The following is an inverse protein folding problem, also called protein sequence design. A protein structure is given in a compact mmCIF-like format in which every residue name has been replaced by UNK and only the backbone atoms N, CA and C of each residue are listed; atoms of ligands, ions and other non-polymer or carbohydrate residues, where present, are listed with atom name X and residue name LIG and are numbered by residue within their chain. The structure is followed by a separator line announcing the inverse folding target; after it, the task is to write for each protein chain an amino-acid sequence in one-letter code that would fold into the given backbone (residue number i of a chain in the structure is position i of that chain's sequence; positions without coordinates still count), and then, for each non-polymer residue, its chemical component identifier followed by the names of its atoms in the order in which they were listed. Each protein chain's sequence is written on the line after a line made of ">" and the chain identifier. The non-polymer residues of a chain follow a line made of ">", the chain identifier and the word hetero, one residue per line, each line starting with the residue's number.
data_IF_691630879860
#
_entry.id   IF_691630879860
#
_cell.length_a   1.000
_cell.length_b   1.000
_cell.length_c   1.000
_cell.angle_alpha   90.00
_cell.angle_beta   90.00
_cell.angle_gamma   90.00
#
_symmetry.space_group_name_H-M   'P 1'
#
loop_
_entity.id
_entity.type
_entity.pdbx_description
1 polymer ?
#
# COMPACT_ATOMS: atom_id res chain seq x y z
N UNK A 1 -8.96 -10.85 32.35
CA UNK A 1 -8.46 -10.32 30.87
C UNK A 1 -6.79 -10.33 31.48
N UNK A 2 -6.37 -11.34 31.74
CA UNK A 2 -5.28 -11.62 32.65
C UNK A 2 -3.93 -11.79 31.38
N UNK A 3 -3.91 -11.01 30.20
CA UNK A 3 -2.98 -11.45 29.37
C UNK A 3 -1.73 -10.41 29.93
N UNK A 4 -0.46 -10.85 30.58
CA UNK A 4 0.92 -9.84 30.77
C UNK A 4 1.44 -8.99 29.95
N UNK A 5 0.42 -8.57 29.14
CA UNK A 5 1.07 -7.63 27.70
C UNK A 5 2.16 -8.81 27.10
N UNK A 6 2.73 -7.70 26.06
CA UNK A 6 3.52 -8.15 25.30
C UNK A 6 5.33 -7.77 25.85
N UNK A 7 5.76 -9.29 26.31
CA UNK A 7 6.95 -8.61 26.85
C UNK A 7 7.99 -8.10 25.86
N UNK A 8 8.96 -7.11 26.33
CA UNK A 8 10.10 -6.36 25.62
C UNK A 8 10.86 -7.29 25.52
N UNK A 9 10.99 -7.69 23.92
CA UNK A 9 11.92 -9.17 23.34
C UNK A 9 13.30 -8.52 23.51
N UNK A 10 14.03 -9.76 23.95
CA UNK A 10 15.57 -9.25 23.75
C UNK A 10 16.15 -8.50 24.57
N UNK A 11 15.06 -8.51 25.91
CA UNK A 11 15.31 -7.49 26.95
C UNK A 11 15.62 -8.80 28.24
N UNK A 12 16.73 -8.34 29.02
CA UNK A 12 17.11 -9.45 30.29
C UNK A 12 15.88 -8.52 31.31
N UNK A 13 15.46 -9.83 31.45
CA UNK A 13 14.20 -9.65 33.22
C UNK A 13 13.09 -9.36 32.71
N UNK A 14 12.56 -9.18 31.40
CA UNK A 14 11.69 -9.50 30.65
C UNK A 14 11.00 -10.12 29.68
N UNK A 15 12.29 -10.56 28.49
CA UNK A 15 12.25 -11.63 27.87
C UNK A 15 12.53 -13.48 29.02
N UNK A 16 11.52 -13.92 28.87
CA UNK A 16 11.49 -15.09 29.27
C UNK A 16 12.89 -16.03 28.79
N UNK A 17 13.31 -15.61 27.13
CA UNK A 17 14.24 -16.52 27.02
C UNK A 17 15.60 -16.27 26.84
N UNK A 18 15.71 -15.04 28.05
CA UNK A 18 17.52 -14.34 28.20
C UNK A 18 17.54 -15.04 29.67
N UNK A 19 18.22 -15.71 30.01
CA UNK A 19 19.06 -15.71 31.57
C UNK A 19 19.03 -14.89 32.03
N UNK A 20 18.52 -14.61 33.41
CA UNK A 20 18.62 -13.71 34.84
C UNK A 20 19.77 -13.05 35.04
N UNK A 21 20.59 -14.31 34.90
CA UNK A 21 22.24 -13.67 34.89
C UNK A 21 22.96 -13.67 33.56
N UNK A 22 22.11 -13.20 32.63
CA UNK A 22 23.12 -12.98 31.15
C UNK A 22 24.00 -11.31 31.26
N UNK A 23 24.98 -11.32 30.83
CA UNK A 23 26.10 -10.47 31.32
C UNK A 23 25.36 -8.90 31.01
N UNK A 24 24.78 -8.47 29.64
CA UNK A 24 24.36 -7.36 29.13
C UNK A 24 22.74 -7.53 29.22
N UNK A 25 22.25 -6.01 29.53
CA UNK A 25 21.15 -5.76 29.24
C UNK A 25 20.16 -6.37 27.91
N UNK A 26 21.14 -6.48 26.90
CA UNK A 26 20.12 -7.08 26.08
C UNK A 26 21.10 -8.36 24.96
N UNK A 27 20.19 -9.02 24.87
CA UNK A 27 21.00 -10.65 23.83
C UNK A 27 19.91 -10.40 22.63
N UNK A 28 20.62 -10.07 21.40
CA UNK A 28 19.45 -10.96 20.15
C UNK A 28 20.00 -12.78 19.74
N UNK A 29 19.57 -13.26 20.73
CA UNK A 29 19.75 -14.75 20.58
C UNK A 29 19.30 -15.56 19.21
N UNK A 30 19.24 -15.01 17.94
CA UNK A 30 18.96 -15.37 16.90
C UNK A 30 20.29 -15.37 15.81
N UNK A 31 21.25 -14.38 16.68
CA UNK A 31 22.73 -14.19 16.23
C UNK A 31 23.86 -14.65 17.12
N UNK A 32 24.79 -15.96 16.26
CA UNK A 32 25.31 -16.17 16.78
C UNK A 32 26.69 -15.65 18.14
N UNK A 33 26.76 -14.39 17.69
CA UNK A 33 27.43 -13.27 18.51
C UNK A 33 26.44 -12.28 19.33
N UNK A 34 25.00 -12.69 19.28
CA UNK A 34 23.91 -12.16 20.04
C UNK A 34 23.95 -11.03 20.11
N UNK A 35 24.22 -10.14 18.98
CA UNK A 35 23.93 -8.69 18.78
C UNK A 35 23.41 -8.67 17.60
N UNK A 36 22.78 -7.22 17.62
CA UNK A 36 21.30 -6.84 16.05
C UNK A 36 22.32 -6.57 15.13
N UNK A 37 21.59 -6.65 13.60
CA UNK A 37 22.49 -6.40 12.54
C UNK A 37 22.37 -4.75 12.30
N UNK A 38 22.75 -3.66 12.42
CA UNK A 38 22.85 -2.22 11.82
C UNK A 38 23.17 -2.41 10.22
N UNK A 39 22.03 -2.25 9.18
CA UNK A 39 22.49 -2.44 7.79
C UNK A 39 22.46 -1.04 7.11
N UNK A 40 23.57 -0.33 6.92
CA UNK A 40 23.40 0.88 6.15
C UNK A 40 23.29 0.41 4.55
N UNK A 41 22.02 1.17 4.16
CA UNK A 41 21.46 0.73 2.43
C UNK A 41 21.49 2.17 2.04
N UNK A 42 22.32 2.18 0.99
CA UNK A 42 21.76 3.67 -0.05
C UNK A 42 20.67 3.53 -0.56
N UNK A 43 19.53 4.42 -1.30
CA UNK A 43 18.24 4.81 -1.17
C UNK A 43 18.52 3.52 -3.05
N UNK A 44 17.16 3.20 -3.16
CA UNK A 44 17.08 2.71 -4.39
C UNK A 44 16.03 3.29 -4.93
N UNK A 45 15.60 3.75 -6.16
CA UNK A 45 14.33 4.31 -6.82
C UNK A 45 13.20 2.85 -7.08
N UNK A 46 12.25 3.51 -7.25
CA UNK A 46 10.94 2.68 -7.58
C UNK A 46 11.18 1.26 -8.93
N UNK A 47 10.94 0.78 -9.44
CA UNK A 47 11.27 -0.10 -10.27
C UNK A 47 10.83 1.03 -11.96
N UNK A 48 9.60 1.65 -11.77
CA UNK A 48 8.97 2.46 -12.41
C UNK A 48 8.47 3.93 -11.70
N UNK A 49 9.89 4.84 -11.92
CA UNK A 49 9.50 5.85 -12.09
C UNK A 49 8.40 6.72 -13.14
N UNK A 50 7.80 7.95 -12.56
CA UNK A 50 6.86 8.61 -13.20
C UNK A 50 7.63 9.19 -14.13
N UNK A 51 6.62 9.38 -15.61
CA UNK A 51 7.73 10.52 -16.49
C UNK A 51 6.78 11.24 -17.12
N UNK A 52 7.22 12.23 -18.38
CA UNK A 52 6.44 12.31 -19.26
C UNK A 52 5.24 11.97 -20.06
N UNK A 53 5.09 10.93 -20.42
CA UNK A 53 4.16 9.90 -20.58
C UNK A 53 3.31 9.77 -19.19
N UNK A 54 3.71 8.97 -18.66
CA UNK A 54 2.90 8.63 -17.14
C UNK A 54 3.48 8.86 -15.93
N UNK A 55 2.82 10.69 -15.72
CA UNK A 55 3.47 11.44 -14.86
C UNK A 55 3.07 11.48 -13.46
N UNK A 56 1.78 10.15 -12.68
CA UNK A 56 1.51 10.16 -11.84
C UNK A 56 1.66 8.92 -11.18
N UNK A 57 2.01 9.33 -10.22
CA UNK A 57 2.30 7.62 -9.03
C UNK A 57 0.70 7.34 -8.42
N UNK A 58 0.84 5.57 -9.13
CA UNK A 58 -0.52 4.72 -8.67
C UNK A 58 0.29 3.96 -7.13
N UNK A 59 -0.88 4.05 -6.35
CA UNK A 59 -0.78 3.49 -5.26
C UNK A 59 -1.95 2.53 -5.44
N UNK A 60 -1.75 1.50 -4.32
CA UNK A 60 -2.53 0.77 -4.77
C UNK A 60 -3.41 0.31 -2.91
N UNK A 61 -4.23 0.07 -2.76
CA UNK A 61 -4.35 -0.47 -1.23
C UNK A 61 -6.37 -0.75 -0.50
N UNK A 62 -5.92 -0.78 0.82
CA UNK A 62 -7.66 -1.20 1.19
C UNK A 62 -8.15 -0.16 1.82
N UNK A 63 -9.95 -0.70 1.83
CA UNK A 63 -10.45 0.43 2.76
C UNK A 63 -10.67 -1.10 3.63
N UNK A 64 -11.25 0.67 5.05
CA UNK A 64 -12.06 -0.37 5.94
C UNK A 64 -12.86 -1.56 6.09
N UNK A 65 -13.94 -1.31 4.98
CA UNK A 65 -15.18 -1.82 4.98
C UNK A 65 -15.14 -3.46 4.19
N UNK A 66 -13.71 -3.43 3.17
CA UNK A 66 -13.43 -4.53 2.56
C UNK A 66 -12.18 -5.50 2.78
N UNK A 67 -12.47 -6.53 3.07
CA UNK A 67 -11.31 -7.34 3.09
C UNK A 67 -10.70 -7.92 1.65
N UNK A 68 -9.69 -7.29 1.40
CA UNK A 68 -8.72 -8.05 0.15
C UNK A 68 -10.02 -7.61 -1.62
N UNK A 69 -9.54 -9.15 -1.92
CA UNK A 69 -10.40 -9.42 -3.48
C UNK A 69 -12.52 -8.55 -3.05
N UNK A 70 -12.62 -8.72 -2.14
CA UNK A 70 -14.36 -8.41 -1.84
C UNK A 70 -14.83 -9.69 -1.62
N UNK A 71 -14.43 -11.08 -2.19
CA UNK A 71 -15.08 -12.38 -2.08
C UNK A 71 -15.81 -12.87 -1.32
N UNK A 72 -15.96 -11.88 0.06
CA UNK A 72 -17.04 -12.62 1.26
C UNK A 72 -17.66 -10.95 1.39
N UNK A 73 -16.56 -9.39 1.52
CA UNK A 73 -17.08 -8.32 2.12
C UNK A 73 -18.34 -7.88 0.84
N UNK A 74 -18.13 -8.15 -0.19
CA UNK A 74 -19.23 -7.77 -0.86
C UNK A 74 -20.24 -8.41 -1.22
N UNK A 75 -20.44 -9.69 -0.45
CA UNK A 75 -21.68 -10.47 -0.01
C UNK A 75 -22.34 -10.07 0.79
N UNK A 76 -22.32 -9.27 1.92
CA UNK A 76 -22.74 -8.52 3.28
C UNK A 76 -23.31 -7.19 2.30
N UNK A 77 -24.91 -7.06 2.49
CA UNK A 77 -25.54 -6.12 2.31
C UNK A 77 -24.96 -4.99 2.71
N UNK A 78 -24.52 -5.23 3.75
CA UNK A 78 -24.44 -3.40 4.84
C UNK A 78 -23.03 -3.08 4.56
N UNK A 79 -22.12 -3.34 4.35
CA UNK A 79 -20.30 -3.86 4.04
C UNK A 79 -20.71 -3.37 2.28
N UNK A 80 -21.30 -3.73 1.26
CA UNK A 80 -21.20 -3.38 0.11
C UNK A 80 -21.79 -2.09 -0.01
N UNK A 81 -23.39 -1.84 0.69
CA UNK A 81 -23.62 -0.27 0.66
C UNK A 81 -22.64 0.53 1.20
N UNK A 82 -21.99 0.51 1.95
CA UNK A 82 -20.73 1.17 2.43
C UNK A 82 -19.74 1.66 1.50
N UNK A 83 -19.19 0.73 0.97
CA UNK A 83 -17.99 1.02 -0.09
C UNK A 83 -18.93 0.30 -1.37
N UNK A 84 -19.72 0.64 -2.84
CA UNK A 84 -20.16 -0.67 -3.56
C UNK A 84 -19.61 -0.88 -4.70
N UNK A 85 -18.24 0.19 -5.49
CA UNK A 85 -17.73 -0.07 -6.18
C UNK A 85 -15.98 0.96 -5.51
N UNK A 86 -15.01 0.64 -6.22
CA UNK A 86 -13.73 0.73 -6.01
C UNK A 86 -13.33 2.34 -7.14
N UNK A 87 -12.74 3.22 -7.00
CA UNK A 87 -12.53 4.57 -6.93
C UNK A 87 -11.24 4.88 -7.51
N UNK A 88 -10.99 6.15 -7.92
CA UNK A 88 -9.46 6.43 -8.20
C UNK A 88 -9.26 7.83 -6.93
N UNK A 89 -8.88 7.78 -6.02
CA UNK A 89 -8.75 9.17 -5.68
C UNK A 89 -7.62 9.67 -5.78
N UNK A 90 -8.13 11.29 -6.30
CA UNK A 90 -7.75 12.59 -6.91
C UNK A 90 -7.22 13.20 -6.20
N UNK A 91 -5.74 14.13 -6.31
CA UNK A 91 -5.65 15.18 -5.47
C UNK A 91 -6.59 16.33 -5.76
N UNK A 92 -7.06 17.11 -5.09
CA UNK A 92 -8.13 18.51 -5.53
C UNK A 92 -7.09 19.51 -6.76
N UNK A 93 -5.73 19.69 -6.42
CA UNK A 93 -5.47 20.38 -7.42
C UNK A 93 -4.88 19.85 -8.60
N UNK A 94 -4.86 18.50 -8.77
CA UNK A 94 -4.67 17.65 -10.13
C UNK A 94 -6.14 17.48 -10.65
N UNK A 95 -6.81 17.37 -9.55
CA UNK A 95 -8.13 17.49 -10.42
C UNK A 95 -8.37 18.45 -11.35
N UNK A 96 -7.83 19.64 -10.23
CA UNK A 96 -8.38 21.00 -11.06
C UNK A 96 -7.48 21.26 -12.03
N UNK A 97 -5.98 20.60 -12.76
CA UNK A 97 -5.11 20.55 -13.57
C UNK A 97 -5.61 19.80 -14.67
N UNK A 98 -6.51 18.30 -14.05
CA UNK A 98 -6.86 17.76 -15.41
C UNK A 98 -8.24 17.78 -16.02
N UNK A 99 -8.66 19.05 -15.10
CA UNK A 99 -10.10 19.21 -15.26
C UNK A 99 -10.96 18.08 -14.87
N UNK A 100 -11.09 17.77 -13.90
CA UNK A 100 -11.96 16.49 -13.46
C UNK A 100 -12.58 16.59 -12.21
N UNK A 101 -13.81 16.56 -11.75
CA UNK A 101 -14.82 16.95 -10.95
C UNK A 101 -14.60 15.75 -10.20
N UNK A 102 -15.31 15.42 -8.46
CA UNK A 102 -15.60 14.25 -8.24
C UNK A 102 -17.17 14.05 -8.74
N UNK A 103 -16.82 12.46 -8.82
CA UNK A 103 -17.85 11.69 -9.52
C UNK A 103 -17.57 11.32 -10.73
N UNK A 104 -17.05 12.35 -11.81
CA UNK A 104 -16.40 12.35 -12.91
C UNK A 104 -16.25 10.78 -13.12
N UNK A 105 -16.22 10.21 -14.25
CA UNK A 105 -15.62 9.10 -15.17
C UNK A 105 -14.13 9.38 -15.27
N UNK A 106 -13.06 8.71 -15.29
CA UNK A 106 -11.81 8.84 -15.92
C UNK A 106 -10.90 7.67 -16.29
N UNK A 107 -10.26 7.47 -16.90
CA UNK A 107 -9.15 6.56 -17.66
C UNK A 107 -7.81 6.70 -16.64
N UNK A 108 -7.79 5.48 -16.17
CA UNK A 108 -6.24 5.68 -15.80
C UNK A 108 -5.36 4.73 -16.28
N UNK A 109 -4.35 5.08 -16.64
CA UNK A 109 -3.69 3.74 -17.96
C UNK A 109 -2.22 3.81 -17.32
N UNK A 110 -1.79 2.92 -17.45
CA UNK A 110 -0.23 2.68 -16.93
C UNK A 110 0.50 1.95 -18.63
N UNK A 111 2.03 1.60 -18.32
CA UNK A 111 2.46 0.61 -19.64
C UNK A 111 1.88 -0.50 -19.85
N UNK A 112 0.89 -1.07 -19.01
CA UNK A 112 0.29 -2.66 -19.25
C UNK A 112 -0.72 -2.27 -19.47
N UNK A 113 -1.88 -1.60 -19.10
CA UNK A 113 -3.65 -1.64 -19.08
C UNK A 113 -3.92 -0.10 -19.02
N UNK A 114 -5.48 0.09 -19.06
CA UNK A 114 -6.38 0.83 -18.77
C UNK A 114 -7.45 0.59 -18.29
N UNK A 115 -8.26 1.62 -17.43
CA UNK A 115 -9.36 1.38 -16.98
C UNK A 115 -9.85 1.90 -16.70
N UNK A 116 -11.12 2.17 -16.45
CA UNK A 116 -11.99 3.41 -16.26
C UNK A 116 -12.70 3.40 -14.61
N UNK A 117 -12.32 4.27 -13.64
CA UNK A 117 -12.84 4.64 -12.57
C UNK A 117 -13.75 5.45 -12.28
N UNK A 118 -14.35 5.78 -11.00
CA UNK A 118 -15.11 7.23 -10.81
C UNK A 118 -14.21 8.17 -9.96
N UNK A 119 -14.05 9.16 -10.12
CA UNK A 119 -13.32 9.94 -9.35
C UNK A 119 -13.30 10.16 -7.80
N UNK A 120 -12.76 10.39 -7.32
CA UNK A 120 -12.89 10.85 -5.39
C UNK A 120 -12.11 11.74 -5.19
N UNK A 121 -12.62 13.04 -5.35
CA UNK A 121 -11.36 14.03 -5.51
C UNK A 121 -11.72 14.53 -4.02
N UNK A 122 -10.54 14.52 -3.50
CA UNK A 122 -10.10 15.08 -2.06
C UNK A 122 -8.70 15.50 -1.81
N UNK A 123 -8.32 16.17 -0.74
CA UNK A 123 -7.05 16.42 0.27
C UNK A 123 -6.29 15.07 0.71
N UNK A 124 -6.50 14.34 0.99
CA UNK A 124 -6.18 13.41 1.43
C UNK A 124 -4.85 12.67 0.64
N UNK A 125 -4.92 12.48 -0.80
CA UNK A 125 -3.58 12.49 -2.03
C UNK A 125 -2.95 13.51 -1.90
N UNK A 126 -1.03 13.23 -2.08
CA UNK A 126 -0.49 14.07 -2.33
C UNK A 126 -0.61 14.51 -3.86
N UNK A 127 -0.48 15.64 -4.46
CA UNK A 127 -0.42 15.81 -5.71
C UNK A 127 0.78 14.84 -6.33
N UNK A 128 0.37 14.93 -7.43
CA UNK A 128 1.26 13.55 -8.18
C UNK A 128 0.99 12.27 -8.08
N UNK A 129 0.08 11.84 -6.84
CA UNK A 129 -0.71 10.66 -6.68
C UNK A 129 -1.70 10.16 -6.69
N UNK A 130 -2.20 9.63 -7.49
CA UNK A 130 -3.27 8.81 -7.12
C UNK A 130 -3.18 7.46 -6.73
N UNK A 131 -4.94 7.26 -5.73
CA UNK A 131 -5.04 5.85 -5.01
C UNK A 131 -6.67 5.01 -5.48
N UNK A 132 -5.95 4.01 -5.46
CA UNK A 132 -7.16 2.77 -6.06
C UNK A 132 -7.30 1.83 -5.05
N UNK A 133 -8.48 1.57 -4.09
CA UNK A 133 -8.45 0.09 -3.61
C UNK A 133 -8.80 -0.98 -4.28
N UNK A 134 -8.57 -2.37 -4.05
CA UNK A 134 -8.33 -3.37 -5.10
C UNK A 134 -9.29 -4.60 -4.91
N UNK A 135 -10.38 -4.09 -4.06
CA UNK A 135 -11.31 -4.94 -3.84
C UNK A 135 -12.52 -5.26 -4.57
N UNK A 136 -12.69 -4.65 -5.97
CA UNK A 136 -13.38 -4.60 -6.92
C UNK A 136 -13.79 -5.72 -7.78
N UNK A 137 -13.95 -6.70 -8.02
CA UNK A 137 -13.88 -7.65 -8.66
C UNK A 137 -14.14 -7.31 -9.90
N UNK A 138 -14.58 -6.57 -10.73
CA UNK A 138 -14.96 -5.86 -12.10
C UNK A 138 -13.83 -4.60 -12.16
N UNK A 139 -12.98 -4.05 -11.47
CA UNK A 139 -12.48 -3.12 -11.73
C UNK A 139 -10.76 -4.06 -10.70
N UNK A 140 -10.48 -5.11 -11.77
CA UNK A 140 -8.94 -5.54 -11.70
C UNK A 140 -7.76 -4.34 -11.90
N UNK A 141 -7.67 -3.65 -10.64
CA UNK A 141 -6.47 -2.28 -10.74
C UNK A 141 -4.99 -2.96 -10.85
N UNK A 142 -4.68 -4.66 -9.93
CA UNK A 142 -3.16 -5.26 -10.78
C UNK A 142 -3.48 -5.19 -11.97
N UNK A 143 -4.07 -5.17 -13.03
CA UNK A 143 -3.75 -5.10 -14.15
C UNK A 143 -2.54 -3.89 -14.61
N UNK A 144 -2.85 -3.01 -13.74
CA UNK A 144 -2.24 -1.37 -14.05
C UNK A 144 -0.91 -1.70 -13.61
N UNK A 145 -0.55 -2.17 -12.35
CA UNK A 145 0.48 -2.50 -11.30
C UNK A 145 1.56 -3.17 -11.72
N UNK A 146 2.95 -2.90 -11.49
CA UNK A 146 4.18 -3.45 -12.22
C UNK A 146 4.49 -5.04 -11.45
N UNK A 147 4.52 -6.25 -12.24
CA UNK A 147 4.82 -7.12 -11.26
C UNK A 147 6.96 -7.00 -11.15
N UNK A 148 7.21 -6.17 -11.01
CA UNK A 148 8.94 -5.93 -10.24
C UNK A 148 8.62 -6.05 -8.63
N UNK A 149 9.48 -6.84 -8.16
CA UNK A 149 9.47 -7.70 -6.42
C UNK A 149 10.98 -7.28 -5.62
N UNK A 150 10.93 -7.10 -4.94
CA UNK A 150 12.56 -7.34 -3.90
C UNK A 150 12.64 -8.28 -3.93
N UNK A 151 14.10 -8.29 -4.38
CA UNK A 151 15.46 -9.23 -4.93
C UNK A 151 15.58 -10.47 -3.65
N UNK A 152 15.24 -9.69 -2.35
CA UNK A 152 15.79 -10.65 -1.23
C UNK A 152 14.02 -11.48 -0.69
N UNK A 153 13.22 -10.84 -0.52
CA UNK A 153 12.30 -11.48 -0.27
C UNK A 153 10.81 -11.90 -1.24
N UNK A 154 11.30 -11.17 -2.57
CA UNK A 154 10.21 -11.60 -3.74
C UNK A 154 9.01 -10.94 -3.46
N UNK A 155 9.05 -10.11 -2.56
CA UNK A 155 7.38 -9.15 -2.23
C UNK A 155 7.46 -8.36 -3.23
N UNK A 156 5.86 -7.89 -3.99
CA UNK A 156 5.77 -7.47 -5.03
C UNK A 156 5.61 -5.73 -4.46
N UNK A 157 5.78 -5.05 -5.62
CA UNK A 157 5.99 -3.50 -5.61
C UNK A 157 4.28 -2.97 -5.89
N UNK A 158 3.48 -3.15 -4.84
CA UNK A 158 1.99 -2.73 -5.68
C UNK A 158 2.02 -1.61 -5.11
N UNK A 159 2.80 -0.93 -4.71
CA UNK A 159 2.90 0.58 -3.65
C UNK A 159 2.84 1.10 -4.66
N UNK A 160 3.83 1.96 -6.01
CA UNK A 160 4.24 2.79 -6.49
C UNK A 160 4.36 2.17 -8.32
N UNK A 161 3.38 2.47 -9.29
CA UNK A 161 4.39 2.60 -10.36
C UNK A 161 3.79 3.71 -11.32
N UNK A 162 3.52 3.99 -12.27
CA UNK A 162 3.73 5.52 -13.25
C UNK A 162 2.37 5.29 -14.09
N UNK A 163 1.16 6.00 -14.16
CA UNK A 163 0.34 6.30 -14.09
C UNK A 163 -0.09 7.65 -15.15
N UNK A 164 -1.34 7.84 -16.02
CA UNK A 164 -1.70 9.29 -16.71
C UNK A 164 -3.17 8.82 -16.06
N UNK A 165 -3.65 10.19 -15.92
CA UNK A 165 -5.42 10.19 -16.06
C UNK A 165 -5.84 10.80 -16.37
N UNK A 166 -7.05 10.48 -17.28
CA UNK A 166 -7.30 11.71 -18.34
C UNK A 166 -8.96 11.77 -17.90
N UNK A 167 -10.20 13.00 -18.31
CA UNK A 167 -11.23 12.71 -18.17
C UNK A 167 -11.75 11.46 -19.50
N UNK A 168 -12.96 10.64 -18.65
CA UNK A 168 -13.24 9.74 -19.89
C UNK A 168 -14.37 10.24 -21.05
#
# INVERSE_FOLDING_TARGET
>A
EDHPGTCHRYVRGEDPNIPKDYKNKMWFYGTKDGKARLWLRPYAPAAEEPDAKYPMVLTTGRVIDHWHTGTMTMKSPVLRRSFPKAYVEVNINDAKKHGIKNGDNVLLESRRDKMVFQAKVSDVCRPGLVFVPWFDKNLIINKLTLNAFDKGSKQPEYKICAVRIKKA
#
